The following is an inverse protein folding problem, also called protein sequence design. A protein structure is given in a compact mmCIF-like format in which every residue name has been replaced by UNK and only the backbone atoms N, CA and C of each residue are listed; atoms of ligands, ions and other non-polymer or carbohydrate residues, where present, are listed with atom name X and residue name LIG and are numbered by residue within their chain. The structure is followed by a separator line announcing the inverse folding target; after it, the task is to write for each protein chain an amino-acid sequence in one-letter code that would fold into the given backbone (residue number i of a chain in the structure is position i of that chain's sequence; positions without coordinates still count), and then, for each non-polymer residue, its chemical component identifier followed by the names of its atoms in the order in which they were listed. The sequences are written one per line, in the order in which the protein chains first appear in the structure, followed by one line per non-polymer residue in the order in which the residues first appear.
data_IF_034598595433
#
_entry.id   IF_034598595433
#
_cell.length_a   1.000
_cell.length_b   1.000
_cell.length_c   1.000
_cell.angle_alpha   90.00
_cell.angle_beta   90.00
_cell.angle_gamma   90.00
#
_symmetry.space_group_name_H-M   'P 1'
#
loop_
_entity.id
_entity.type
_entity.pdbx_description
1 polymer ?
#
# COMPACT_ATOMS: atom_id res chain seq x y z
N UNK A 1 15.87 13.98 13.09
CA UNK A 1 14.89 12.82 13.27
C UNK A 1 14.41 11.96 14.45
N UNK A 2 14.15 12.74 15.50
CA UNK A 2 14.05 12.64 17.03
C UNK A 2 12.65 12.66 17.34
N UNK A 3 11.82 11.79 16.83
CA UNK A 3 10.18 12.12 17.56
C UNK A 3 10.47 10.25 18.01
N UNK A 4 10.18 9.53 18.93
CA UNK A 4 9.19 8.75 19.41
C UNK A 4 10.62 7.74 19.80
N UNK A 5 10.97 7.44 21.29
CA UNK A 5 11.20 6.51 21.96
C UNK A 5 10.01 6.25 23.13
N UNK A 6 9.92 4.74 22.89
CA UNK A 6 9.09 4.27 23.73
C UNK A 6 8.59 2.90 23.37
N UNK A 7 8.29 2.08 23.98
CA UNK A 7 8.19 0.66 24.06
C UNK A 7 6.66 -0.01 23.30
N UNK A 8 5.45 0.53 22.84
CA UNK A 8 4.73 0.62 22.35
C UNK A 8 4.56 0.69 20.86
N UNK A 9 6.12 1.12 20.54
CA UNK A 9 6.17 1.64 18.54
C UNK A 9 6.83 0.49 18.56
N UNK A 10 7.05 -0.83 18.77
CA UNK A 10 8.04 -1.88 18.29
C UNK A 10 6.67 -2.53 16.79
N UNK A 11 5.37 -2.63 17.02
CA UNK A 11 4.71 -2.98 16.10
C UNK A 11 4.66 -2.03 14.74
N UNK A 12 4.42 -0.90 14.69
CA UNK A 12 4.14 -0.10 13.41
C UNK A 12 5.77 -0.01 12.68
N UNK A 13 6.56 0.26 13.64
CA UNK A 13 8.09 0.86 13.46
C UNK A 13 9.35 -0.73 13.08
N UNK A 14 8.80 -1.93 14.04
CA UNK A 14 10.05 -2.80 14.17
C UNK A 14 10.12 -3.53 12.66
N UNK A 15 8.56 -3.09 11.87
CA UNK A 15 8.92 -3.40 10.38
C UNK A 15 9.37 -2.67 9.67
N UNK A 16 9.97 -1.42 10.28
CA UNK A 16 10.48 -0.33 9.28
C UNK A 16 11.94 -0.46 10.18
N UNK A 17 12.26 0.04 11.48
CA UNK A 17 13.34 0.20 12.11
C UNK A 17 14.85 -1.15 11.58
N UNK A 18 13.98 -2.22 11.77
CA UNK A 18 15.03 -3.48 11.33
C UNK A 18 15.36 -3.90 9.92
N UNK A 19 14.01 -3.33 9.36
CA UNK A 19 13.51 -3.88 8.18
C UNK A 19 14.16 -2.94 7.14
N UNK A 20 14.54 -1.59 7.46
CA UNK A 20 15.05 -0.30 6.27
C UNK A 20 16.41 -0.65 6.09
N UNK A 21 17.12 -1.76 6.92
CA UNK A 21 18.57 -1.78 6.66
C UNK A 21 18.79 -2.95 5.90
N UNK A 22 16.95 -3.26 4.89
CA UNK A 22 17.49 -4.65 4.46
C UNK A 22 16.49 -4.51 3.24
N UNK A 23 15.52 -3.22 3.33
CA UNK A 23 14.63 -3.10 2.02
C UNK A 23 14.86 -1.91 1.40
N UNK A 24 15.07 -1.92 0.17
CA UNK A 24 15.50 -1.02 -0.85
C UNK A 24 13.48 -1.14 -1.50
N UNK A 25 13.69 0.19 -2.10
CA UNK A 25 12.57 0.77 -2.67
C UNK A 25 12.44 1.72 -4.26
N UNK A 26 11.47 0.96 -5.05
CA UNK A 26 11.40 1.26 -6.40
C UNK A 26 10.00 1.28 -6.86
N UNK A 27 9.73 2.85 -7.43
CA UNK A 27 8.15 3.06 -8.07
C UNK A 27 8.32 3.28 -9.56
N UNK A 28 7.38 2.50 -10.05
CA UNK A 28 7.11 2.84 -11.26
C UNK A 28 5.59 4.01 -11.41
N UNK A 29 5.08 4.31 -12.56
CA UNK A 29 3.96 4.96 -12.65
C UNK A 29 3.25 4.40 -13.75
N UNK A 30 2.27 4.64 -14.02
CA UNK A 30 0.90 3.93 -15.11
C UNK A 30 0.22 4.71 -15.16
N UNK A 31 -0.11 5.51 -15.80
CA UNK A 31 -1.78 6.31 -16.59
C UNK A 31 -2.87 5.40 -16.99
N UNK A 32 -4.19 5.98 -16.75
CA UNK A 32 -5.03 5.13 -16.75
C UNK A 32 -5.44 5.97 -18.13
N UNK A 33 -5.82 7.47 -18.43
CA UNK A 33 -6.86 7.83 -19.03
C UNK A 33 -6.87 7.51 -20.56
N UNK A 34 -5.90 7.16 -21.15
CA UNK A 34 -5.56 6.48 -22.86
C UNK A 34 -4.73 5.02 -22.27
N UNK A 35 -5.08 4.17 -21.32
CA UNK A 35 -4.17 3.34 -21.09
C UNK A 35 -2.54 3.11 -21.08
N UNK A 36 -2.03 2.53 -20.23
CA UNK A 36 -0.34 2.70 -20.69
C UNK A 36 -0.57 1.65 -21.83
N UNK A 37 0.50 2.57 -22.63
CA UNK A 37 1.16 1.94 -23.59
C UNK A 37 2.06 0.36 -23.36
N UNK A 38 1.97 -0.44 -24.03
CA UNK A 38 2.48 -1.62 -23.94
C UNK A 38 4.06 -1.72 -23.63
N UNK A 39 4.86 -0.58 -24.47
CA UNK A 39 6.00 -0.37 -24.18
C UNK A 39 6.84 0.29 -22.73
N UNK A 40 5.38 1.35 -22.28
CA UNK A 40 5.36 1.58 -20.85
C UNK A 40 5.49 0.58 -19.73
N UNK A 41 4.40 -0.11 -20.32
CA UNK A 41 4.32 -1.45 -19.19
C UNK A 41 5.30 -2.21 -18.88
N UNK A 42 6.04 -2.90 -19.97
CA UNK A 42 7.50 -3.46 -20.50
C UNK A 42 8.28 -3.14 -19.53
N UNK A 43 8.80 -1.72 -19.97
CA UNK A 43 9.74 -1.27 -19.39
C UNK A 43 9.59 -0.91 -17.96
N UNK A 44 8.85 -0.51 -16.87
CA UNK A 44 8.20 -0.55 -16.04
C UNK A 44 7.96 -1.57 -15.44
N UNK A 45 7.60 -2.66 -15.71
CA UNK A 45 7.79 -4.51 -15.50
C UNK A 45 9.59 -4.98 -15.42
N UNK A 46 9.94 -4.37 -16.95
CA UNK A 46 11.39 -5.00 -16.53
C UNK A 46 12.47 -4.33 -15.57
N UNK A 47 12.18 -2.68 -15.69
CA UNK A 47 13.26 -1.90 -14.97
C UNK A 47 12.60 -2.50 -13.07
N UNK A 48 11.40 -2.87 -12.54
CA UNK A 48 11.35 -3.21 -11.32
C UNK A 48 11.94 -4.90 -11.40
N UNK A 49 11.76 -5.64 -12.46
CA UNK A 49 12.52 -7.26 -12.29
C UNK A 49 14.08 -6.84 -12.08
N UNK A 50 14.64 -6.26 -12.72
CA UNK A 50 16.17 -6.25 -12.54
C UNK A 50 16.40 -5.37 -11.15
N UNK A 51 15.76 -4.14 -10.92
CA UNK A 51 15.68 -3.47 -9.40
C UNK A 51 15.93 -4.68 -8.48
N UNK A 52 14.76 -5.76 -8.20
CA UNK A 52 14.83 -6.89 -7.58
C UNK A 52 15.53 -7.53 -7.00
N UNK A 53 15.90 -8.23 -8.77
CA UNK A 53 17.20 -9.01 -8.71
C UNK A 53 18.11 -8.89 -7.69
N UNK A 54 18.69 -7.29 -8.07
CA UNK A 54 19.76 -6.88 -7.69
C UNK A 54 19.67 -6.70 -6.35
N UNK A 55 18.70 -6.28 -5.86
CA UNK A 55 18.58 -6.16 -4.43
C UNK A 55 18.60 -7.16 -3.60
N UNK A 56 18.05 -8.28 -4.37
CA UNK A 56 17.92 -9.80 -3.78
C UNK A 56 19.43 -10.53 -3.80
N UNK A 57 20.46 -10.32 -4.57
CA UNK A 57 21.83 -10.47 -4.69
C UNK A 57 22.79 -9.32 -3.80
N UNK A 58 22.16 -8.74 -2.85
CA UNK A 58 22.64 -7.45 -1.70
C UNK A 58 21.96 -7.96 -0.53
N UNK A 59 21.09 -9.22 -0.58
CA UNK A 59 20.84 -9.74 0.52
C UNK A 59 19.89 -8.42 1.25
N UNK A 60 18.65 -7.60 0.55
CA UNK A 60 18.03 -6.93 0.39
C UNK A 60 16.55 -7.38 -0.11
N UNK A 61 15.22 -7.09 0.70
CA UNK A 61 14.01 -7.08 0.15
C UNK A 61 13.28 -6.30 -0.80
N UNK A 62 13.27 -6.63 -1.58
CA UNK A 62 12.99 -5.46 -2.88
C UNK A 62 11.28 -4.92 -2.26
N UNK A 63 10.92 -4.28 -2.46
CA UNK A 63 9.44 -3.60 -2.58
C UNK A 63 8.90 -3.24 -3.81
N UNK A 64 8.39 -4.01 -4.62
CA UNK A 64 7.66 -3.62 -6.10
C UNK A 64 6.78 -2.36 -6.08
N UNK A 65 6.50 -1.88 -6.40
CA UNK A 65 5.93 -0.82 -6.61
C UNK A 65 5.69 -0.11 -8.11
N UNK A 66 4.77 -1.13 -8.67
CA UNK A 66 4.26 -0.57 -9.93
C UNK A 66 2.50 0.34 -9.61
N UNK A 67 3.17 1.59 -9.99
CA UNK A 67 1.85 2.63 -8.75
C UNK A 67 1.06 2.46 -10.29
N UNK A 68 -0.15 2.62 -10.39
CA UNK A 68 -1.41 2.80 -11.20
C UNK A 68 -2.20 3.80 -10.79
N UNK A 69 -1.88 5.11 -11.38
CA UNK A 69 -2.38 6.49 -11.42
C UNK A 69 -4.51 6.55 -10.95
N UNK A 70 -4.56 7.01 -10.43
CA UNK A 70 -6.26 7.27 -9.80
C UNK A 70 -6.62 8.35 -11.01
N UNK A 71 -5.85 9.17 -11.72
CA UNK A 71 -6.58 10.43 -12.47
C UNK A 71 -7.24 9.96 -13.27
N UNK A 72 -8.20 11.08 -13.85
CA UNK A 72 -9.39 11.10 -14.66
C UNK A 72 -10.75 10.36 -13.68
N UNK A 73 -11.86 9.96 -14.81
CA UNK A 73 -13.07 9.74 -14.66
C UNK A 73 -13.66 8.40 -14.79
N UNK A 74 -12.53 7.43 -14.80
CA UNK A 74 -12.78 5.90 -15.24
C UNK A 74 -13.22 5.09 -14.05
N UNK A 75 -13.92 4.17 -14.77
CA UNK A 75 -14.96 3.17 -13.83
C UNK A 75 -13.49 1.93 -13.02
N UNK A 76 -14.34 1.55 -12.00
CA UNK A 76 -13.50 0.80 -10.98
C UNK A 76 -12.92 -0.66 -11.97
N UNK A 77 -13.60 -1.27 -13.18
CA UNK A 77 -13.82 -2.54 -14.23
C UNK A 77 -12.30 -2.01 -15.03
N UNK A 78 -12.31 -0.22 -15.34
CA UNK A 78 -11.11 0.26 -16.28
C UNK A 78 -9.69 -0.23 -15.29
N UNK A 79 -10.24 0.52 -14.17
CA UNK A 79 -8.87 0.28 -13.47
C UNK A 79 -8.29 -1.07 -12.85
N UNK A 80 -9.24 -2.15 -12.67
CA UNK A 80 -9.14 -3.83 -13.00
C UNK A 80 -8.26 -3.94 -14.19
N UNK A 81 -9.33 -4.18 -15.00
CA UNK A 81 -8.51 -4.26 -16.63
C UNK A 81 -6.88 -4.09 -16.64
N UNK A 82 -6.48 -2.81 -16.54
CA UNK A 82 -5.28 -2.63 -16.33
C UNK A 82 -4.65 -2.53 -15.36
N UNK A 83 -4.65 -3.12 -14.23
CA UNK A 83 -4.08 -3.40 -12.83
C UNK A 83 -3.67 -4.84 -13.41
N UNK A 84 -4.79 -5.64 -13.75
CA UNK A 84 -4.51 -7.08 -14.70
C UNK A 84 -3.26 -7.28 -15.42
N UNK A 85 -3.35 -6.47 -16.55
CA UNK A 85 -2.51 -6.41 -17.48
C UNK A 85 -0.83 -6.18 -17.19
N UNK A 86 -0.64 -5.00 -15.86
CA UNK A 86 0.36 -4.33 -15.64
C UNK A 86 1.12 -5.50 -14.38
N UNK A 87 0.32 -5.98 -13.32
CA UNK A 87 1.10 -6.93 -12.72
C UNK A 87 1.05 -8.28 -13.37
N UNK A 88 0.39 -8.77 -14.34
CA UNK A 88 1.24 -10.00 -15.47
C UNK A 88 2.18 -9.60 -16.04
N UNK A 89 2.52 -8.58 -16.60
CA UNK A 89 3.92 -7.96 -17.17
C UNK A 89 4.52 -8.39 -15.73
N UNK A 90 4.47 -7.59 -14.71
CA UNK A 90 5.33 -7.06 -13.44
C UNK A 90 5.93 -8.91 -12.94
N UNK A 91 4.96 -9.80 -12.96
CA UNK A 91 5.19 -10.98 -12.44
C UNK A 91 6.02 -11.90 -13.50
N UNK A 92 5.53 -11.83 -14.63
CA UNK A 92 6.30 -12.15 -15.99
C UNK A 92 7.76 -12.04 -15.99
N UNK A 93 8.30 -10.57 -15.68
CA UNK A 93 9.71 -9.91 -15.47
C UNK A 93 10.56 -10.34 -14.61
N UNK A 94 9.69 -10.56 -13.27
CA UNK A 94 10.11 -10.75 -12.26
C UNK A 94 11.06 -12.10 -11.99
N UNK A 95 10.00 -13.20 -12.89
CA UNK A 95 10.29 -14.71 -12.99
C UNK A 95 11.35 -14.74 -13.75
N UNK A 96 11.27 -13.67 -15.13
CA UNK A 96 12.43 -13.64 -16.05
C UNK A 96 13.73 -13.71 -15.68
N UNK A 97 13.89 -12.75 -14.29
CA UNK A 97 15.04 -12.64 -13.65
C UNK A 97 15.20 -13.01 -12.91
N UNK A 98 14.89 -13.82 -12.28
CA UNK A 98 14.97 -15.27 -10.92
C UNK A 98 14.22 -14.93 -10.44
N UNK A 99 14.06 -13.80 -9.37
CA UNK A 99 13.50 -12.89 -8.12
C UNK A 99 12.63 -14.01 -7.72
N UNK A 100 13.67 -14.28 -6.47
CA UNK A 100 12.76 -15.18 -5.50
C UNK A 100 11.29 -14.88 -4.75
N UNK A 101 10.32 -15.12 -5.22
CA UNK A 101 8.85 -14.53 -5.06
C UNK A 101 8.96 -14.21 -3.38
N UNK A 102 9.14 -15.63 -2.42
CA UNK A 102 9.29 -15.41 -1.09
C UNK A 102 10.21 -14.34 -0.33
N UNK A 103 11.01 -13.80 -1.34
CA UNK A 103 11.58 -12.61 -0.32
C UNK A 103 11.47 -10.92 -1.15
N UNK A 104 10.03 -11.06 -1.67
CA UNK A 104 9.35 -9.81 -2.08
C UNK A 104 8.46 -9.34 -1.49
N UNK A 105 8.03 -7.65 -1.23
CA UNK A 105 7.13 -7.21 -1.17
C UNK A 105 6.16 -6.43 -2.42
N UNK A 106 5.31 -6.75 -2.83
CA UNK A 106 4.70 -6.48 -3.80
C UNK A 106 3.77 -4.91 -2.94
N UNK A 107 3.76 -3.84 -4.15
CA UNK A 107 2.97 -2.74 -3.08
C UNK A 107 2.26 -2.05 -3.96
N UNK A 108 1.13 -2.54 -4.41
CA UNK A 108 0.14 -2.43 -5.08
C UNK A 108 -0.90 -0.58 -4.83
N UNK A 109 -1.59 -0.34 -5.53
CA UNK A 109 -2.41 0.35 -5.57
C UNK A 109 -4.37 -0.40 -5.19
N UNK A 110 -5.05 -0.23 -4.48
CA UNK A 110 -6.13 -0.53 -4.55
C UNK A 110 -7.00 -0.39 -5.82
N UNK A 111 -7.52 -1.02 -5.97
CA UNK A 111 -8.38 -1.45 -7.48
C UNK A 111 -9.97 -0.06 -6.73
N UNK A 112 -9.77 0.87 -7.10
CA UNK A 112 -10.72 2.00 -6.64
C UNK A 112 -10.92 2.57 -7.98
N UNK A 113 -12.17 3.36 -8.68
CA UNK A 113 -12.72 4.04 -9.41
C UNK A 113 -11.07 5.10 -9.77
N UNK A 114 -11.69 6.13 -10.59
CA UNK A 114 -10.90 7.21 -10.86
C UNK A 114 -11.44 8.55 -9.67
N UNK A 115 -10.16 9.08 -9.83
CA UNK A 115 -10.40 10.43 -8.36
C UNK A 115 -11.53 11.11 -8.62
N UNK A 116 -11.72 11.71 -10.06
CA UNK A 116 -12.53 12.47 -10.61
C UNK A 116 -14.18 11.71 -11.07
N UNK A 117 -13.65 10.09 -11.24
CA UNK A 117 -14.74 9.29 -11.00
C UNK A 117 -16.10 9.70 -10.09
N UNK A 118 -17.66 9.71 -10.69
CA UNK A 118 -19.05 9.90 -10.06
C UNK A 118 -19.08 9.06 -9.70
N UNK A 119 -19.27 7.47 -9.78
CA UNK A 119 -19.21 6.84 -9.16
C UNK A 119 -18.54 6.54 -8.10
N UNK A 120 -18.36 6.39 -7.25
CA UNK A 120 -17.98 5.94 -5.59
C UNK A 120 -17.71 4.41 -5.64
N UNK A 121 -17.17 3.83 -4.96
CA UNK A 121 -17.53 2.27 -4.78
C UNK A 121 -17.11 2.33 -3.24
N UNK A 122 -18.10 1.24 -2.39
CA UNK A 122 -17.81 1.02 -1.12
C UNK A 122 -16.70 0.31 -1.00
N UNK A 123 -16.11 -0.03 0.18
CA UNK A 123 -15.30 -0.39 0.71
C UNK A 123 -15.44 -1.86 0.67
N UNK A 124 -16.47 -2.75 0.46
CA UNK A 124 -16.11 -4.11 0.09
C UNK A 124 -16.37 -3.96 -1.61
N UNK A 125 -16.77 -3.07 -2.28
CA UNK A 125 -16.31 -3.35 -3.65
C UNK A 125 -14.85 -3.06 -4.08
N UNK A 126 -14.38 -2.17 -3.39
CA UNK A 126 -12.78 -2.08 -3.28
C UNK A 126 -11.74 -3.45 -3.29
N UNK A 127 -12.30 -3.78 -1.97
CA UNK A 127 -11.78 -5.24 -1.64
C UNK A 127 -11.60 -6.28 -2.93
N UNK A 128 -13.25 -6.39 -3.15
CA UNK A 128 -13.66 -7.87 -3.68
C UNK A 128 -12.51 -7.82 -5.23
N UNK A 129 -13.15 -6.01 -5.60
CA UNK A 129 -12.36 -6.23 -6.78
C UNK A 129 -10.55 -6.40 -6.55
N UNK A 130 -9.74 -5.49 -5.50
CA UNK A 130 -8.48 -5.60 -5.36
C UNK A 130 -7.86 -7.17 -4.57
N UNK A 131 -9.16 -7.91 -4.03
CA UNK A 131 -8.59 -9.15 -3.74
C UNK A 131 -8.68 -9.99 -4.78
N UNK A 132 -9.19 -9.87 -5.76
CA UNK A 132 -9.75 -10.78 -6.97
C UNK A 132 -8.89 -10.42 -8.04
N UNK A 133 -8.23 -9.42 -8.31
CA UNK A 133 -6.79 -8.92 -8.77
C UNK A 133 -5.75 -9.84 -8.32
N UNK A 134 -5.54 -9.71 -6.81
CA UNK A 134 -4.18 -9.97 -6.43
C UNK A 134 -4.32 -12.06 -6.42
N UNK A 135 -5.51 -12.55 -6.56
CA UNK A 135 -5.89 -13.89 -6.64
C UNK A 135 -5.39 -13.97 -8.57
N UNK A 136 -5.72 -13.51 -9.09
CA UNK A 136 -5.53 -13.25 -10.45
C UNK A 136 -3.69 -13.63 -11.21
N UNK A 137 -2.69 -12.64 -10.10
CA UNK A 137 -2.11 -12.24 -10.50
C UNK A 137 -0.53 -12.30 -10.00
N UNK A 138 -0.96 -12.90 -8.53
CA UNK A 138 0.35 -12.57 -7.41
C UNK A 138 0.14 -14.29 -7.14
N UNK A 139 1.38 -14.66 -7.18
CA UNK A 139 1.29 -16.19 -6.84
C UNK A 139 1.54 -16.55 -4.83
N UNK A 140 1.07 -17.02 -4.27
CA UNK A 140 0.62 -17.40 -2.69
C UNK A 140 2.14 -17.37 -2.37
N UNK A 141 3.46 -17.57 -2.99
CA UNK A 141 4.44 -18.05 -2.22
C UNK A 141 4.99 -16.51 -1.72
N UNK A 142 4.33 -15.24 -2.35
CA UNK A 142 4.30 -13.83 -2.00
C UNK A 142 4.30 -13.98 -0.08
N UNK A 143 5.11 -13.51 0.57
CA UNK A 143 4.42 -13.44 2.48
C UNK A 143 3.56 -12.58 2.20
N UNK A 144 3.30 -11.39 1.53
CA UNK A 144 2.36 -10.04 1.72
C UNK A 144 2.74 -8.86 0.91
N UNK A 145 1.34 -8.12 0.95
CA UNK A 145 1.22 -7.35 0.09
C UNK A 145 1.30 -5.63 0.86
N UNK A 146 1.67 -4.69 0.74
CA UNK A 146 1.77 -3.81 1.44
C UNK A 146 1.25 -2.36 0.76
N UNK A 147 -0.07 -2.48 0.57
CA UNK A 147 -0.58 -1.42 -0.17
C UNK A 147 -0.35 0.43 0.35
N UNK A 148 -0.28 0.82 -0.87
CA UNK A 148 -0.14 2.01 -0.94
C UNK A 148 -1.73 3.05 -1.08
N UNK A 149 -1.88 4.02 0.07
CA UNK A 149 -2.49 4.63 0.07
C UNK A 149 -3.33 5.62 -0.72
N UNK A 150 -2.50 6.14 -1.54
CA UNK A 150 -2.90 6.48 -3.58
C UNK A 150 -3.15 7.74 -3.46
N UNK A 151 -4.09 8.38 -3.81
CA UNK A 151 -5.25 9.86 -3.48
C UNK A 151 -6.26 9.32 -2.26
N UNK A 152 -6.80 8.09 -1.74
CA UNK A 152 -7.82 8.45 -0.65
C UNK A 152 -7.60 8.66 0.20
N UNK A 153 -8.49 9.21 1.02
CA UNK A 153 -8.35 9.81 2.42
C UNK A 153 -8.20 8.56 2.95
N UNK A 154 -7.67 9.11 4.38
CA UNK A 154 -6.86 8.69 5.64
C UNK A 154 -7.98 7.41 5.84
N UNK A 155 -9.16 7.66 6.26
CA UNK A 155 -10.85 6.96 6.57
C UNK A 155 -10.62 6.32 5.54
N UNK A 156 -11.27 6.55 4.11
CA UNK A 156 -11.11 5.14 3.04
C UNK A 156 -10.06 4.66 2.97
N UNK A 157 -8.49 4.59 3.16
CA UNK A 157 -7.40 3.84 2.99
C UNK A 157 -7.91 2.69 3.96
N UNK A 158 -8.21 3.12 5.39
CA UNK A 158 -8.21 1.77 6.25
C UNK A 158 -9.77 1.43 6.07
N UNK A 159 -10.52 1.74 6.27
CA UNK A 159 -11.95 1.25 5.55
C UNK A 159 -12.02 0.18 4.43
N UNK A 160 -11.02 0.23 3.59
CA UNK A 160 -10.83 -0.41 2.27
C UNK A 160 -9.61 -2.04 3.17
N UNK A 161 -9.15 -1.45 3.30
CA UNK A 161 -7.61 -2.11 4.07
C UNK A 161 -8.50 -2.93 4.97
N UNK A 162 -9.60 -2.27 5.89
CA UNK A 162 -10.20 -3.24 7.07
C UNK A 162 -11.27 -4.50 5.85
N UNK A 163 -11.70 -3.86 5.08
CA UNK A 163 -13.04 -4.88 4.54
C UNK A 163 -12.21 -6.16 3.80
N UNK A 164 -11.03 -5.77 3.26
CA UNK A 164 -9.57 -6.59 2.26
C UNK A 164 -9.54 -7.71 3.47
N UNK A 165 -9.03 -7.57 4.63
CA UNK A 165 -9.13 -8.19 5.61
C UNK A 165 -9.66 -9.10 6.69
N UNK A 166 -10.80 -8.49 6.27
CA UNK A 166 -12.25 -9.73 6.77
C UNK A 166 -12.12 -10.83 5.58
N UNK A 167 -11.84 -11.01 4.78
CA UNK A 167 -12.03 -11.87 3.59
C UNK A 167 -10.87 -12.72 3.55
N UNK A 168 -10.90 -14.14 3.14
CA UNK A 168 -9.70 -15.24 3.26
C UNK A 168 -8.64 -14.70 2.36
N UNK A 169 -7.15 -14.62 2.48
CA UNK A 169 -6.27 -14.35 1.37
C UNK A 169 -5.31 -15.17 2.01
N UNK A 170 -4.21 -15.78 0.68
CA UNK A 170 -3.36 -16.62 1.45
C UNK A 170 -2.03 -16.07 1.87
N UNK A 171 -1.80 -14.22 1.75
CA UNK A 171 -0.62 -13.30 1.65
C UNK A 171 -1.21 -12.67 3.13
N UNK A 172 -0.05 -12.08 3.58
CA UNK A 172 -0.64 -11.38 4.66
C UNK A 172 -1.09 -9.32 4.35
N UNK A 173 -2.10 -9.23 4.28
CA UNK A 173 -2.71 -7.96 3.51
C UNK A 173 -2.56 -6.91 4.50
N UNK A 174 -1.09 -6.04 4.38
CA UNK A 174 -1.12 -4.40 5.08
C UNK A 174 -1.30 -3.45 4.42
N UNK A 175 -0.50 -2.45 4.86
CA UNK A 175 -0.21 -1.16 4.55
C UNK A 175 1.09 -0.76 4.45
N UNK A 176 1.67 0.10 3.63
CA UNK A 176 2.71 1.01 3.31
C UNK A 176 2.31 2.34 3.15
N UNK A 177 1.88 3.21 3.83
CA UNK A 177 1.04 4.32 3.80
C UNK A 177 2.33 5.40 4.07
N UNK A 178 2.19 6.59 3.01
CA UNK A 178 2.78 7.84 3.61
C UNK A 178 1.65 8.61 3.91
N UNK A 179 1.54 9.24 3.44
CA UNK A 179 0.36 10.40 3.69
C UNK A 179 -0.78 10.06 4.39
N UNK A 180 -1.54 9.07 3.98
CA UNK A 180 -2.69 8.64 5.06
C UNK A 180 -1.91 8.02 6.22
N UNK A 181 -0.84 8.18 6.85
CA UNK A 181 -0.01 7.86 7.98
C UNK A 181 -0.16 9.25 8.62
N UNK A 182 1.17 10.05 7.92
CA UNK A 182 2.02 11.16 8.96
C UNK A 182 0.89 12.68 8.56
N UNK A 183 -0.13 12.74 7.39
CA UNK A 183 -0.10 13.73 7.39
C UNK A 183 -0.95 14.92 8.46
N UNK A 184 -1.84 14.12 9.02
CA UNK A 184 -2.00 14.97 10.59
C UNK A 184 -1.32 15.14 11.24
N UNK A 185 -0.26 14.43 11.99
CA UNK A 185 0.89 14.81 12.73
C UNK A 185 1.67 15.61 11.64
N UNK A 186 2.42 15.54 10.69
CA UNK A 186 2.58 16.68 10.11
C UNK A 186 2.11 18.03 10.23
N UNK A 187 0.82 18.29 9.85
CA UNK A 187 -0.19 19.37 10.23
C UNK A 187 -0.03 19.73 11.88
N UNK A 188 -0.23 19.16 12.51
CA UNK A 188 -0.20 19.21 14.02
C UNK A 188 1.05 19.93 14.57
N UNK A 189 2.37 19.56 13.83
CA UNK A 189 3.35 19.31 14.52
C UNK A 189 4.00 20.97 13.95
N UNK A 190 3.47 21.66 12.28
CA UNK A 190 4.11 22.64 12.15
C UNK A 190 4.83 23.53 12.54
N UNK A 191 6.14 22.50 12.46
CA UNK A 191 7.70 23.07 12.71
C UNK A 191 8.10 23.79 13.81
N UNK A 192 6.74 23.53 15.21
CA UNK A 192 7.09 24.08 16.44
C UNK A 192 7.64 23.04 17.18
N UNK A 193 8.87 22.96 18.03
CA UNK A 193 9.32 22.37 18.64
C UNK A 193 8.09 21.59 20.06
N UNK A 194 7.28 22.67 20.51
CA UNK A 194 6.33 22.20 21.44
C UNK A 194 5.02 21.63 20.94
N UNK A 195 4.52 21.16 19.76
CA UNK A 195 3.95 20.41 19.31
C UNK A 195 4.42 19.02 19.31
N UNK A 196 5.63 18.55 19.49
CA UNK A 196 5.91 17.37 19.61
C UNK A 196 4.97 16.11 19.69
N UNK A 197 4.46 16.10 21.04
CA UNK A 197 3.62 15.35 21.68
C UNK A 197 2.64 15.33 21.20
N UNK A 198 1.62 16.34 20.90
CA UNK A 198 0.24 16.03 20.20
C UNK A 198 0.65 15.18 18.56
N UNK A 199 1.66 15.78 17.73
CA UNK A 199 2.51 15.17 16.38
C UNK A 199 2.51 13.86 16.28
N UNK A 200 2.63 13.01 17.90
CA UNK A 200 2.90 12.05 18.22
C UNK A 200 1.90 11.41 18.38
N UNK A 201 0.72 11.52 19.11
CA UNK A 201 -0.82 11.25 19.40
C UNK A 201 -1.79 10.97 18.21
N UNK A 202 -1.23 12.19 17.51
CA UNK A 202 -1.84 12.06 16.05
C UNK A 202 -1.33 10.98 15.03
N UNK A 203 -0.33 10.59 15.16
CA UNK A 203 0.80 9.65 14.45
C UNK A 203 -0.25 7.95 15.05
N UNK A 204 0.16 8.17 16.21
CA UNK A 204 -0.27 6.82 17.13
C UNK A 204 -1.93 6.40 16.75
N UNK A 205 -2.73 7.54 16.72
CA UNK A 205 -4.25 7.39 16.45
C UNK A 205 -4.49 6.34 14.96
N UNK A 206 -3.73 6.97 14.04
CA UNK A 206 -3.94 6.51 12.65
C UNK A 206 -2.43 5.22 12.29
N UNK A 207 -1.39 5.06 13.09
CA UNK A 207 -1.13 3.74 13.56
C UNK A 207 -1.90 2.62 13.61
N UNK A 208 -2.59 3.23 15.47
CA UNK A 208 -3.55 2.00 15.37
C UNK A 208 -4.68 1.65 14.87
N UNK A 209 -5.31 2.56 14.01
CA UNK A 209 -6.40 2.85 13.13
C UNK A 209 -5.80 1.46 12.05
N UNK A 210 -4.87 1.72 11.06
CA UNK A 210 -4.41 0.97 10.12
C UNK A 210 -4.04 -0.41 10.78
N UNK A 211 -3.59 -0.94 11.80
CA UNK A 211 -2.96 -1.97 12.49
C UNK A 211 -4.45 -2.57 12.96
N UNK A 212 -5.31 -2.30 13.26
CA UNK A 212 -6.47 -2.67 13.65
C UNK A 212 -7.49 -3.25 12.15
N UNK A 213 -7.24 -2.56 11.10
CA UNK A 213 -7.57 -2.81 9.61
C UNK A 213 -6.90 -3.95 8.94
N UNK A 214 -5.38 -3.76 9.79
CA UNK A 214 -4.66 -5.35 9.06
C UNK A 214 -4.77 -6.65 9.86
N UNK A 215 -5.73 -6.47 11.11
CA UNK A 215 -6.98 -7.47 11.71
C UNK A 215 -8.01 -7.55 11.16
N UNK A 216 -8.61 -6.76 10.53
CA UNK A 216 -10.23 -6.93 9.89
C UNK A 216 -10.99 -6.34 11.51
N UNK A 217 -10.54 -5.81 12.14
CA UNK A 217 -11.39 -5.60 13.11
C UNK A 217 -11.56 -3.71 13.49
N UNK A 218 -11.23 -2.97 12.79
CA UNK A 218 -11.34 -1.27 12.48
C UNK A 218 -13.09 -1.18 12.42
N UNK A 219 -13.50 -0.67 13.08
CA UNK A 219 -15.18 -0.19 13.49
C UNK A 219 -15.25 1.32 13.57
N UNK A 220 -13.83 2.04 12.64
CA UNK A 220 -14.42 3.34 12.56
C UNK A 220 -14.39 4.36 14.04
N UNK A 221 -13.94 3.74 15.20
CA UNK A 221 -14.32 4.30 16.59
C UNK A 221 -12.98 5.46 16.65
N UNK A 222 -11.84 5.03 16.33
CA UNK A 222 -10.28 5.56 16.62
C UNK A 222 -10.40 7.12 16.17
N UNK A 223 -11.34 7.38 15.46
CA UNK A 223 -11.20 8.84 15.29
C UNK A 223 -12.03 9.48 15.75
N UNK A 224 -12.95 9.34 16.89
CA UNK A 224 -13.87 9.73 17.27
C UNK A 224 -13.28 10.48 18.64
N UNK A 225 -12.18 10.34 19.09
CA UNK A 225 -11.59 10.99 20.35
C UNK A 225 -12.87 11.12 21.79
N UNK A 226 -12.65 9.84 21.39
CA UNK A 226 -14.43 9.67 22.88
C UNK A 226 -13.59 8.69 23.18
N UNK A 227 -12.57 8.40 24.88
CA UNK A 227 -12.34 7.54 25.73
C UNK A 227 -13.60 6.72 25.59
N UNK A 228 -12.82 5.30 25.05
CA UNK A 228 -13.78 4.19 26.11
C UNK A 228 -14.32 3.97 27.66
N UNK A 229 -15.39 4.00 28.05
CA UNK A 229 -16.06 4.24 29.17
C UNK A 229 -15.30 3.54 30.25
#
# INVERSE_FOLDING_TARGET
MYILSGENMLFCFAIIKDILSIVIYRRTVVSIPNGPSELTVKEAAWGLARYAAISQDNGLVPIVEPEILLDGEHEIDRTFEIAKKVWAEVFFYLAQNNVMFEGILPKPSMVTPGAECKNRATPQQVADYTLKLLRQRIPPAVPGIMFLSSRQSKVQATLNLNAMNQAPTPWHVSFSYARALHNTCLKKRGGRPGNVKEAQDALLVRAKANSLAQLGKYTGEVESGRPSK
#
